data_IF_742239723806
#
_entry.id   IF_742239723806
#
_cell.length_a   1.000
_cell.length_b   1.000
_cell.length_c   1.000
_cell.angle_alpha   90.00
_cell.angle_beta   90.00
_cell.angle_gamma   90.00
#
_symmetry.space_group_name_H-M   'P 1'
#
loop_
_entity.id
_entity.type
_entity.pdbx_description
1 polymer ?
#
# COMPACT_ATOMS: atom_id res chain seq x y z
N UNK A 1 -19.69 -0.39 -31.77
CA UNK A 1 -19.59 -0.19 -31.19
C UNK A 1 -20.07 -0.32 -30.69
N UNK A 2 -20.26 -0.36 -30.58
CA UNK A 2 -20.69 -0.26 -29.56
C UNK A 2 -20.38 -0.27 -28.43
N UNK A 3 -21.33 0.29 -28.89
CA UNK A 3 -22.13 0.05 -27.30
C UNK A 3 -21.26 -0.57 -26.28
N UNK A 4 -20.78 -0.86 -26.66
CA UNK A 4 -19.45 -1.26 -25.74
C UNK A 4 -18.38 -0.20 -25.03
N UNK A 5 -19.56 0.79 -25.51
CA UNK A 5 -18.67 2.70 -24.61
C UNK A 5 -18.77 2.03 -22.79
N UNK A 6 -20.13 1.49 -22.99
CA UNK A 6 -20.38 1.29 -20.99
C UNK A 6 -19.31 0.86 -20.68
N UNK A 7 -18.82 -0.66 -20.90
CA UNK A 7 -18.21 -1.87 -20.49
C UNK A 7 -16.56 -1.31 -20.29
N UNK A 8 -16.69 -0.98 -21.65
CA UNK A 8 -14.62 -0.31 -21.09
C UNK A 8 -14.77 0.03 -20.10
N UNK A 9 -15.41 1.36 -20.00
CA UNK A 9 -15.21 2.31 -18.65
C UNK A 9 -14.70 1.29 -17.28
N UNK A 10 -16.17 0.46 -16.77
CA UNK A 10 -16.11 -0.20 -15.62
C UNK A 10 -14.83 -1.29 -15.94
N UNK A 11 -14.22 -2.00 -17.52
CA UNK A 11 -12.87 -2.38 -17.80
C UNK A 11 -12.27 -1.84 -17.14
N UNK A 12 -11.96 -0.22 -17.46
CA UNK A 12 -10.60 0.14 -16.75
C UNK A 12 -10.55 0.32 -15.72
N UNK A 13 -11.25 0.40 -14.61
CA UNK A 13 -11.19 0.29 -13.28
C UNK A 13 -10.53 -0.81 -12.82
N UNK A 14 -11.04 -1.52 -13.06
CA UNK A 14 -10.73 -3.61 -13.03
C UNK A 14 -9.51 -3.86 -13.64
N UNK A 15 -9.08 -4.00 -14.48
CA UNK A 15 -7.76 -4.13 -15.51
C UNK A 15 -6.75 -3.27 -14.99
N UNK A 16 -5.43 -3.14 -14.86
CA UNK A 16 -4.47 -2.72 -14.48
C UNK A 16 -3.83 -1.72 -15.91
N UNK A 17 -3.47 -0.55 -15.44
CA UNK A 17 -2.48 0.15 -16.28
C UNK A 17 -1.58 -0.73 -17.11
N UNK A 18 -1.06 -0.16 -18.21
CA UNK A 18 0.22 -0.69 -19.05
C UNK A 18 1.80 -0.69 -17.72
N UNK A 19 1.58 -2.24 -17.26
CA UNK A 19 2.99 -2.25 -16.42
C UNK A 19 2.40 -2.76 -15.19
N UNK A 20 0.64 -2.45 -14.97
CA UNK A 20 0.01 -2.99 -13.55
C UNK A 20 0.40 -1.89 -13.03
N UNK A 21 -0.52 -2.02 -12.25
CA UNK A 21 -1.06 -1.19 -11.04
C UNK A 21 0.19 -0.82 -10.12
N UNK A 22 0.41 0.34 -9.72
CA UNK A 22 1.18 1.02 -8.99
C UNK A 22 0.98 1.50 -7.37
N UNK A 23 2.32 0.84 -6.43
CA UNK A 23 1.78 1.76 -5.02
C UNK A 23 3.05 2.50 -4.75
N UNK A 24 2.89 3.90 -4.58
CA UNK A 24 3.80 4.72 -4.34
C UNK A 24 4.20 4.91 -2.61
N UNK A 25 5.39 4.49 -2.17
CA UNK A 25 5.67 4.59 -0.67
C UNK A 25 6.84 6.14 -0.44
N UNK A 26 6.12 6.55 0.17
CA UNK A 26 7.09 8.03 0.60
C UNK A 26 7.07 7.64 2.55
N UNK A 27 8.20 8.36 2.29
CA UNK A 27 8.99 8.67 3.63
C UNK A 27 8.29 9.88 4.86
N UNK A 28 7.84 9.54 5.37
CA UNK A 28 7.22 10.96 6.43
C UNK A 28 8.29 11.64 7.14
N UNK A 29 9.25 10.95 7.76
CA UNK A 29 10.51 11.80 8.20
C UNK A 29 11.25 12.71 7.85
N UNK A 30 11.14 12.75 6.23
CA UNK A 30 11.86 13.55 6.00
C UNK A 30 11.24 15.13 5.87
N UNK A 31 10.12 15.16 6.29
CA UNK A 31 9.04 16.55 6.11
C UNK A 31 8.35 17.07 5.17
N UNK A 32 9.28 16.30 3.48
CA UNK A 32 8.78 17.08 2.38
C UNK A 32 7.40 16.04 1.85
N UNK A 33 6.64 16.89 1.00
CA UNK A 33 4.98 16.50 0.78
C UNK A 33 5.45 15.42 -0.33
N UNK A 34 6.22 15.51 -0.74
CA UNK A 34 6.87 14.23 -2.28
C UNK A 34 7.96 13.54 -2.24
N UNK A 35 8.21 12.85 -0.65
CA UNK A 35 9.33 12.41 -0.70
C UNK A 35 9.30 10.85 -0.87
N UNK A 36 9.28 10.69 -2.12
CA UNK A 36 8.79 8.85 -2.78
C UNK A 36 10.28 8.80 -2.42
N UNK A 37 10.27 7.47 -1.80
CA UNK A 37 11.28 6.64 -1.70
C UNK A 37 11.56 5.42 -2.73
N UNK A 38 9.95 4.71 -2.89
CA UNK A 38 10.11 3.51 -4.06
C UNK A 38 8.77 3.96 -4.70
N UNK A 39 8.57 3.19 -5.83
CA UNK A 39 7.58 2.87 -6.29
C UNK A 39 7.20 1.89 -6.71
N UNK A 40 6.37 1.03 -6.66
CA UNK A 40 6.37 -0.86 -6.79
C UNK A 40 4.99 -1.21 -7.71
N UNK A 41 5.48 -1.91 -8.80
CA UNK A 41 4.92 -1.60 -10.02
C UNK A 41 4.64 -3.20 -10.26
N UNK A 42 3.95 -3.10 -11.24
CA UNK A 42 3.25 -4.91 -11.66
C UNK A 42 2.15 -5.34 -10.69
N UNK A 43 0.99 -4.86 -10.50
CA UNK A 43 0.20 -4.91 -9.09
C UNK A 43 -0.96 -5.71 -10.58
N UNK A 44 -1.54 -7.18 -10.89
CA UNK A 44 -2.26 -6.91 -11.90
C UNK A 44 -3.87 -6.60 -11.26
N UNK A 45 -3.96 -6.54 -10.09
CA UNK A 45 -5.49 -6.25 -10.04
C UNK A 45 -5.48 -4.97 -9.02
N UNK A 46 -6.66 -4.03 -9.47
CA UNK A 46 -6.32 -2.91 -8.25
C UNK A 46 -6.31 -3.40 -6.70
N UNK A 47 -7.31 -4.67 -6.51
CA UNK A 47 -7.14 -4.99 -5.29
C UNK A 47 -6.16 -5.45 -5.13
N UNK A 48 -5.24 -6.15 -5.47
CA UNK A 48 -4.05 -6.17 -4.81
C UNK A 48 -3.08 -5.24 -4.58
N UNK A 49 -2.97 -4.47 -5.29
CA UNK A 49 -2.03 -3.07 -4.97
C UNK A 49 -2.85 -2.38 -3.74
N UNK A 50 -4.49 -2.22 -3.45
CA UNK A 50 -5.24 -1.28 -2.63
C UNK A 50 -4.02 -2.38 -1.02
N UNK A 51 -4.72 -3.88 -1.47
CA UNK A 51 -4.00 -4.73 -0.24
C UNK A 51 -2.90 -4.74 0.02
N UNK A 52 -1.91 -4.10 -1.08
CA UNK A 52 -0.19 -4.20 -0.30
C UNK A 52 -0.35 -3.24 0.51
N UNK A 53 -0.70 -1.63 -0.43
CA UNK A 53 -0.91 -0.38 0.33
C UNK A 53 -1.28 -0.49 1.69
N UNK A 54 -2.88 -1.09 1.82
CA UNK A 54 -2.60 -1.16 3.71
C UNK A 54 -1.76 -1.82 4.31
N UNK A 55 -1.53 -2.89 3.87
CA UNK A 55 -0.58 -3.91 4.57
C UNK A 55 0.80 -3.34 5.17
N UNK A 56 1.04 -2.51 4.28
CA UNK A 56 2.58 -1.31 4.39
C UNK A 56 2.35 -0.50 5.40
N UNK A 57 1.67 0.08 5.41
CA UNK A 57 0.92 1.14 5.99
C UNK A 57 0.76 0.70 7.44
N UNK A 58 -0.09 -0.37 7.70
CA UNK A 58 -0.24 -1.43 8.90
C UNK A 58 0.99 -1.78 9.67
N UNK A 59 1.97 -2.30 9.08
CA UNK A 59 3.20 -3.09 9.45
C UNK A 59 4.08 -1.63 9.44
N UNK A 60 3.64 -0.06 9.14
CA UNK A 60 4.41 0.98 9.62
C UNK A 60 4.37 1.21 10.39
N UNK A 61 2.87 2.06 11.08
CA UNK A 61 2.19 1.88 12.28
C UNK A 61 2.93 0.70 13.06
N UNK A 62 3.09 -0.49 13.03
CA UNK A 62 3.18 -0.61 14.10
C UNK A 62 5.03 -1.12 14.18
N UNK A 63 5.65 -0.43 13.54
CA UNK A 63 7.05 -0.41 13.39
C UNK A 63 7.18 1.03 14.57
N UNK A 64 6.63 1.45 14.41
CA UNK A 64 6.54 3.26 15.26
C UNK A 64 6.05 2.89 16.24
N UNK A 65 4.94 2.30 16.61
CA UNK A 65 4.44 1.51 18.01
C UNK A 65 5.70 1.06 19.11
N UNK A 66 5.76 1.74 20.29
CA UNK A 66 6.76 1.32 21.17
C UNK A 66 6.01 0.79 21.88
N UNK A 67 6.54 0.12 23.64
CA UNK A 67 5.87 -0.11 24.64
C UNK A 67 5.54 1.14 25.21
N UNK A 68 4.52 1.25 25.85
CA UNK A 68 4.10 2.37 26.81
C UNK A 68 3.29 3.63 26.34
N UNK A 69 3.28 3.26 25.00
CA UNK A 69 3.10 4.39 23.92
C UNK A 69 1.26 4.28 24.06
N UNK A 70 0.47 5.75 24.13
CA UNK A 70 -0.49 5.98 24.10
C UNK A 70 -1.02 5.87 22.31
N UNK A 71 -2.47 5.85 22.23
CA UNK A 71 -2.51 5.79 20.25
C UNK A 71 -2.29 6.91 19.60
N UNK A 72 -2.14 8.34 20.42
CA UNK A 72 -2.04 9.17 20.12
C UNK A 72 -0.64 9.10 20.00
N UNK A 73 0.37 9.09 20.72
CA UNK A 73 1.81 8.73 20.69
C UNK A 73 2.64 7.84 19.54
N UNK A 74 1.33 7.04 19.17
CA UNK A 74 1.51 5.78 17.79
C UNK A 74 1.32 6.95 16.63
N UNK A 75 0.27 7.39 16.38
CA UNK A 75 -0.10 8.07 15.33
C UNK A 75 0.96 9.90 15.47
N UNK A 76 1.13 10.45 16.30
CA UNK A 76 2.46 10.89 16.20
C UNK A 76 3.44 10.46 15.67
N UNK A 77 4.11 9.08 16.06
CA UNK A 77 5.21 8.53 15.72
C UNK A 77 4.98 8.65 14.47
N UNK A 78 4.03 7.66 13.66
CA UNK A 78 4.15 7.69 12.80
C UNK A 78 4.28 8.54 11.49
N UNK A 79 3.60 9.60 11.72
CA UNK A 79 3.57 10.51 11.03
C UNK A 79 5.32 11.12 10.89
N UNK A 80 6.12 11.24 11.76
CA UNK A 80 6.99 11.58 12.15
C UNK A 80 8.02 10.66 11.86
N UNK A 81 8.32 9.50 11.62
CA UNK A 81 9.26 8.57 10.98
C UNK A 81 8.64 7.40 10.16
N UNK A 82 6.91 7.48 10.12
CA UNK A 82 6.57 6.40 9.43
C UNK A 82 6.72 6.31 7.83
N UNK A 83 6.36 5.58 7.19
CA UNK A 83 6.01 5.58 5.77
C UNK A 83 4.79 5.29 5.29
N UNK A 84 4.29 6.04 4.45
CA UNK A 84 2.86 6.11 4.03
C UNK A 84 3.32 5.39 2.59
N UNK A 85 1.83 5.07 2.21
CA UNK A 85 1.84 4.27 0.58
C UNK A 85 0.40 4.52 0.27
N UNK A 86 -0.25 4.77 -1.35
CA UNK A 86 -1.27 4.65 -1.56
C UNK A 86 -0.89 4.48 -3.35
N UNK A 87 -2.09 4.12 -3.75
CA UNK A 87 -1.92 3.72 -5.25
C UNK A 87 -1.90 4.60 -6.19
N UNK A 88 -1.19 4.43 -6.98
CA UNK A 88 -1.34 5.81 -8.16
C UNK A 88 -2.20 5.74 -9.12
N UNK A 89 -2.78 6.80 -9.98
CA UNK A 89 -3.16 6.83 -11.34
C UNK A 89 -4.56 5.57 -10.66
N UNK A 90 -4.90 5.52 -9.71
CA UNK A 90 -6.56 4.89 -8.96
C UNK A 90 -7.50 6.39 -8.78
N UNK A 91 -7.88 6.98 -9.70
CA UNK A 91 -8.85 8.08 -9.45
C UNK A 91 -9.74 7.79 -8.79
N UNK A 92 -10.60 6.56 -8.57
CA UNK A 92 -12.07 6.12 -7.54
C UNK A 92 -10.98 4.49 -6.58
N UNK A 93 -11.69 4.37 -5.80
CA UNK A 93 -11.16 3.09 -5.57
C UNK A 93 -9.89 3.05 -4.55
N UNK A 94 -8.70 3.64 -5.31
CA UNK A 94 -7.45 3.48 -4.62
C UNK A 94 -7.48 3.79 -3.13
N UNK A 95 -6.65 2.92 -2.56
CA UNK A 95 -6.66 3.34 -1.18
C UNK A 95 -6.14 4.04 -0.73
N UNK A 96 -6.44 4.82 1.03
CA UNK A 96 -5.45 5.88 1.08
C UNK A 96 -5.51 5.96 2.79
N UNK A 97 -4.29 5.97 3.36
CA UNK A 97 -4.14 5.97 4.68
C UNK A 97 -5.30 6.33 5.69
N UNK A 98 -5.40 7.63 4.97
CA UNK A 98 -6.25 8.44 6.00
C UNK A 98 -7.58 7.73 6.23
N UNK A 99 -8.01 6.55 5.79
CA UNK A 99 -9.27 6.41 6.05
C UNK A 99 -9.53 4.97 6.97
N UNK A 100 -8.43 4.86 7.19
CA UNK A 100 -8.07 3.27 8.45
C UNK A 100 -7.34 4.19 9.12
N UNK A 101 -6.38 5.39 9.28
CA UNK A 101 -5.43 5.33 10.29
C UNK A 101 -6.13 5.25 11.77
N UNK A 102 -6.54 6.12 11.76
CA UNK A 102 -7.36 5.83 13.60
C UNK A 102 -7.14 4.23 13.89
N UNK A 103 -7.76 3.12 13.01
CA UNK A 103 -8.12 1.75 13.31
C UNK A 103 -7.05 1.74 13.68
N UNK A 104 -5.71 1.84 12.62
CA UNK A 104 -4.62 1.47 12.92
C UNK A 104 -3.78 1.21 14.28
N UNK A 105 -3.86 3.21 14.16
CA UNK A 105 -3.12 3.33 16.02
C UNK A 105 -3.89 2.34 16.67
N UNK A 106 -5.72 2.29 17.09
CA UNK A 106 -5.95 1.85 18.22
C UNK A 106 -6.24 0.17 18.16
N UNK A 107 -5.78 -0.13 17.29
CA UNK A 107 -5.68 -1.70 17.29
C UNK A 107 -4.50 -2.79 16.68
N UNK A 108 -3.53 -3.07 17.34
CA UNK A 108 -1.92 -3.55 16.45
C UNK A 108 -2.49 -4.61 16.03
N UNK A 109 -1.39 -4.72 15.01
CA UNK A 109 -1.91 -5.56 13.84
C UNK A 109 -1.17 -6.47 14.34
N UNK A 110 -1.59 -7.72 13.67
CA UNK A 110 -0.93 -9.15 13.72
C UNK A 110 0.02 -9.00 12.71
N UNK A 111 0.60 -10.78 12.28
CA UNK A 111 1.32 -10.60 11.17
C UNK A 111 1.11 -10.87 9.80
N UNK A 112 -0.21 -11.23 10.04
CA UNK A 112 -0.74 -11.72 8.76
C UNK A 112 -1.55 -10.00 7.98
N UNK A 113 -1.52 -9.14 8.84
CA UNK A 113 -2.22 -7.82 8.21
C UNK A 113 -1.15 -7.54 7.98
N UNK A 114 0.20 -7.21 8.94
CA UNK A 114 1.20 -6.83 8.29
C UNK A 114 1.97 -6.97 7.15
N UNK A 115 1.65 -7.95 6.62
CA UNK A 115 2.43 -9.41 5.42
C UNK A 115 2.22 -8.78 4.34
N UNK A 116 2.88 -7.26 4.22
CA UNK A 116 2.68 -6.63 2.74
C UNK A 116 3.77 -7.68 1.39
N UNK A 117 4.53 -8.34 2.17
CA UNK A 117 5.49 -8.83 1.26
C UNK A 117 4.18 -10.49 0.43
N UNK A 118 4.08 -10.54 1.47
CA UNK A 118 3.04 -11.76 0.22
C UNK A 118 2.14 -11.65 -0.93
N UNK A 119 2.11 -9.82 -0.83
CA UNK A 119 1.23 -9.39 -2.18
C UNK A 119 2.44 -9.18 -2.85
N UNK A 120 3.57 -8.69 -2.52
CA UNK A 120 4.39 -7.63 -3.40
C UNK A 120 4.68 -8.78 -4.74
N UNK A 121 4.37 -7.72 -6.13
CA UNK A 121 4.48 -8.54 -7.13
C UNK A 121 6.27 -8.40 -7.78
N UNK A 122 7.02 -7.98 -6.77
CA UNK A 122 8.50 -8.17 -7.05
C UNK A 122 8.56 -9.83 -6.46
N UNK A 123 7.91 -10.47 -5.40
CA UNK A 123 8.43 -11.89 -4.68
C UNK A 123 7.90 -12.63 -5.52
N UNK A 124 7.21 -13.03 -6.48
CA UNK A 124 7.06 -13.78 -7.32
C UNK A 124 8.60 -14.33 -8.35
N UNK A 125 8.96 -13.00 -8.57
CA UNK A 125 10.54 -12.84 -9.35
C UNK A 125 11.99 -13.33 -8.10
N UNK A 126 11.43 -13.33 -7.49
CA UNK A 126 12.54 -13.65 -5.97
C UNK A 126 12.37 -14.81 -5.74
N UNK A 127 11.00 -15.63 -5.45
CA UNK A 127 10.57 -16.71 -5.75
C UNK A 127 11.56 -17.63 -6.52
N UNK A 128 11.07 -17.15 -7.92
CA UNK A 128 11.48 -18.32 -8.90
C UNK A 128 13.32 -18.37 -9.04
N UNK A 129 13.99 -17.55 -8.80
CA UNK A 129 15.23 -17.24 -8.32
C UNK A 129 15.90 -18.37 -7.75
N UNK A 130 14.98 -18.22 -6.33
CA UNK A 130 15.28 -19.45 -5.23
C UNK A 130 14.56 -20.91 -5.35
N UNK A 131 13.62 -20.51 -5.98
CA UNK A 131 13.25 -21.89 -6.28
C UNK A 131 14.19 -23.09 -7.48
N UNK A 132 14.50 -21.94 -8.13
CA UNK A 132 15.60 -22.84 -9.33
C UNK A 132 16.66 -23.78 -8.56
N UNK A 133 17.29 -23.25 -7.39
CA UNK A 133 18.24 -24.02 -6.65
C UNK A 133 17.84 -25.12 -5.71
#
# INVERSE_FOLDING_TARGET
>A
RHGSNTFPDLMSDLFAPDGGWRVRILDLSGGADDNVVEEVRGFPTLMQANAFARRYVRDSVELCRGAGMSTKDVLEAWFAFGEDAHVVDAEQGGWRSATELGDFVDHPAGAEERDWRALDPRRDDADDDGGDI
#
